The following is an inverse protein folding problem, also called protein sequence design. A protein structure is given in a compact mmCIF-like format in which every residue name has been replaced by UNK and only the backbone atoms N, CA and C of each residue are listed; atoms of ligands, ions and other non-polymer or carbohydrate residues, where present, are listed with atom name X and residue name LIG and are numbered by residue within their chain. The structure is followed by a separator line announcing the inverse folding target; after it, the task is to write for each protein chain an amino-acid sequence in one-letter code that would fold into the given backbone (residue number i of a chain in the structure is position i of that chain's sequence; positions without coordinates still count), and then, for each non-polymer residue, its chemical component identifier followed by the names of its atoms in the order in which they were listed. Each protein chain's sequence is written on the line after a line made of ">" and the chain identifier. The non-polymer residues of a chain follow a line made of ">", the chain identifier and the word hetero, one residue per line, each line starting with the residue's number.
data_IF_152267737632
#
_entry.id   IF_152267737632
#
_cell.length_a   1.000
_cell.length_b   1.000
_cell.length_c   1.000
_cell.angle_alpha   90.00
_cell.angle_beta   90.00
_cell.angle_gamma   90.00
#
_symmetry.space_group_name_H-M   'P 1'
#
loop_
_entity.id
_entity.type
_entity.pdbx_description
1 polymer ?
#
# COMPACT_ATOMS: atom_id res chain seq x y z
N UNK A 1 -19.25 39.90 -3.69
CA UNK A 1 -19.16 38.37 -4.66
C UNK A 1 -17.92 36.94 -4.11
N UNK A 2 -16.21 38.13 -4.21
CA UNK A 2 -15.84 36.94 -4.34
C UNK A 2 -15.48 36.17 -2.82
N UNK A 3 -15.04 37.38 -1.54
CA UNK A 3 -15.48 36.65 -0.36
C UNK A 3 -16.24 36.35 0.17
N UNK A 4 -17.94 36.39 -0.41
CA UNK A 4 -18.73 35.88 0.15
C UNK A 4 -18.85 34.12 -0.35
N UNK A 5 -18.29 33.97 -1.88
CA UNK A 5 -18.27 32.99 -2.19
C UNK A 5 -16.87 31.55 -1.62
N UNK A 6 -15.85 32.64 -0.95
CA UNK A 6 -15.00 31.42 -0.24
C UNK A 6 -15.43 31.62 1.14
N UNK A 7 -16.06 32.41 1.35
CA UNK A 7 -16.23 31.86 2.89
C UNK A 7 -17.62 30.89 3.24
N UNK A 8 -18.25 30.90 2.03
CA UNK A 8 -19.49 29.71 2.08
C UNK A 8 -18.84 28.44 1.20
N UNK A 9 -17.38 28.80 0.30
CA UNK A 9 -16.93 27.28 -0.13
C UNK A 9 -16.20 26.43 1.45
N UNK A 10 -15.21 27.44 2.07
CA UNK A 10 -14.48 26.99 3.07
C UNK A 10 -15.43 26.42 4.19
N UNK A 11 -16.75 27.30 5.32
CA UNK A 11 -17.93 26.38 5.87
C UNK A 11 -18.40 24.99 5.35
N UNK A 12 -18.39 25.21 4.02
CA UNK A 12 -18.88 23.99 3.22
C UNK A 12 -17.56 22.84 3.33
N UNK A 13 -16.53 23.07 3.02
CA UNK A 13 -15.12 21.70 3.50
C UNK A 13 -15.38 21.79 5.43
N UNK A 14 -15.66 22.82 5.99
CA UNK A 14 -15.81 22.80 7.50
C UNK A 14 -17.06 21.57 7.59
N UNK A 15 -18.25 21.61 7.42
CA UNK A 15 -19.08 21.27 7.73
C UNK A 15 -19.10 19.79 7.47
N UNK A 16 -18.56 19.26 6.11
CA UNK A 16 -18.21 17.72 5.39
C UNK A 16 -17.26 17.69 6.14
N UNK A 17 -15.74 17.80 6.64
CA UNK A 17 -14.74 17.89 7.11
C UNK A 17 -15.05 17.00 8.48
N UNK A 18 -16.31 17.76 9.70
CA UNK A 18 -16.63 17.18 10.98
C UNK A 18 -17.98 16.35 11.07
N UNK A 19 -18.19 16.04 9.52
CA UNK A 19 -19.56 15.42 9.13
C UNK A 19 -19.28 14.10 8.29
N UNK A 20 -20.02 13.79 7.11
CA UNK A 20 -19.37 13.26 6.19
C UNK A 20 -19.45 13.60 4.40
N UNK A 21 -19.05 13.59 3.80
CA UNK A 21 -18.85 13.60 2.40
C UNK A 21 -20.31 13.55 2.06
N UNK A 22 -20.76 14.88 1.30
CA UNK A 22 -22.26 14.66 0.66
C UNK A 22 -23.10 15.05 1.74
N UNK A 23 -22.73 15.43 3.35
CA UNK A 23 -23.61 16.19 4.16
C UNK A 23 -24.65 17.37 3.83
N UNK A 24 -23.73 18.13 3.04
CA UNK A 24 -24.38 19.72 2.44
C UNK A 24 -25.23 19.16 1.27
N UNK A 25 -25.05 18.06 0.48
CA UNK A 25 -26.05 17.91 -0.56
C UNK A 25 -26.92 16.95 0.06
N UNK A 26 -26.88 16.28 0.99
CA UNK A 26 -27.90 15.92 1.86
C UNK A 26 -29.19 16.47 2.26
N UNK A 27 -28.81 17.68 2.74
CA UNK A 27 -29.62 18.84 3.56
C UNK A 27 -29.44 19.88 3.34
N UNK A 28 -29.29 20.44 1.71
CA UNK A 28 -29.79 21.53 0.64
C UNK A 28 -30.07 21.21 -0.57
N UNK A 29 -30.19 20.10 -0.97
CA UNK A 29 -30.53 19.72 -2.60
C UNK A 29 -28.71 19.83 -3.18
N UNK A 30 -27.45 20.05 -2.61
CA UNK A 30 -26.82 20.98 -3.86
C UNK A 30 -25.09 20.14 -3.27
N UNK A 31 -24.71 19.89 -4.19
CA UNK A 31 -23.42 19.44 -3.96
C UNK A 31 -22.31 20.81 -3.48
N UNK A 32 -21.59 20.21 -2.41
CA UNK A 32 -20.70 21.32 -1.97
C UNK A 32 -19.65 21.40 -2.83
N UNK A 33 -19.22 20.80 -4.24
CA UNK A 33 -18.60 21.15 -5.28
C UNK A 33 -19.31 22.21 -5.95
N UNK A 34 -20.73 22.43 -6.10
CA UNK A 34 -20.82 23.74 -6.89
C UNK A 34 -20.29 24.57 -5.57
N UNK A 35 -20.57 25.38 -4.70
CA UNK A 35 -19.67 26.07 -3.91
C UNK A 35 -18.45 25.98 -3.94
N UNK A 36 -17.42 25.26 -3.83
CA UNK A 36 -16.16 25.49 -5.01
C UNK A 36 -15.92 25.58 -5.97
N UNK A 37 -16.47 25.06 -7.22
CA UNK A 37 -16.63 25.46 -8.67
C UNK A 37 -17.18 27.28 -8.68
N UNK A 38 -17.79 27.67 -7.61
CA UNK A 38 -17.93 29.18 -7.89
C UNK A 38 -17.48 29.94 -7.23
N UNK A 39 -16.39 29.14 -5.84
CA UNK A 39 -15.45 30.24 -5.61
C UNK A 39 -14.60 30.38 -6.61
N UNK A 40 -13.81 29.12 -7.31
CA UNK A 40 -12.82 29.28 -8.19
C UNK A 40 -13.50 30.23 -9.45
N UNK A 41 -14.52 30.49 -9.86
CA UNK A 41 -15.00 31.50 -10.91
C UNK A 41 -14.57 32.60 -10.62
N UNK A 42 -15.46 33.38 -9.32
CA UNK A 42 -15.61 34.42 -8.82
C UNK A 42 -14.02 34.75 -8.56
N UNK A 43 -13.50 34.03 -8.38
CA UNK A 43 -11.98 34.34 -7.94
C UNK A 43 -11.39 35.00 -9.44
N UNK A 44 -11.99 34.40 -10.91
CA UNK A 44 -10.94 34.96 -11.74
C UNK A 44 -11.90 36.37 -11.94
N UNK A 45 -12.90 36.64 -12.08
CA UNK A 45 -13.41 37.79 -12.00
C UNK A 45 -13.36 38.67 -11.34
N UNK A 46 -12.60 38.44 -10.05
CA UNK A 46 -12.29 39.64 -8.86
C UNK A 46 -11.08 40.05 -8.85
N UNK A 47 -10.89 40.14 -10.32
CA UNK A 47 -9.57 40.99 -10.74
C UNK A 47 -9.42 42.17 -9.99
N UNK A 48 -8.32 42.15 -9.35
CA UNK A 48 -7.45 43.34 -8.20
C UNK A 48 -8.28 43.69 -7.00
N UNK A 49 -9.53 43.08 -6.61
CA UNK A 49 -9.76 43.16 -4.94
C UNK A 49 -8.80 43.12 -4.25
N UNK A 50 -8.21 44.11 -3.69
CA UNK A 50 -7.32 44.07 -2.33
C UNK A 50 -7.68 42.77 -1.32
N UNK A 51 -7.24 41.81 -2.39
CA UNK A 51 -7.15 40.52 -1.45
C UNK A 51 -6.71 39.82 -0.46
N UNK A 52 -7.29 38.82 0.46
CA UNK A 52 -6.79 38.46 1.56
C UNK A 52 -5.00 38.65 1.38
N UNK A 53 -4.42 39.07 2.46
CA UNK A 53 -3.12 39.44 2.32
C UNK A 53 -2.16 37.86 2.21
N UNK A 54 -1.46 37.81 1.29
CA UNK A 54 -0.78 36.14 0.67
C UNK A 54 -0.23 35.56 2.29
N UNK A 55 0.24 36.53 3.07
CA UNK A 55 0.75 35.89 3.91
C UNK A 55 -0.38 35.03 4.97
N UNK A 56 -1.29 35.80 5.08
CA UNK A 56 -2.52 34.94 5.62
C UNK A 56 -3.19 34.17 4.66
N UNK A 57 -3.37 33.56 3.48
CA UNK A 57 -3.18 32.57 2.63
C UNK A 57 -2.03 31.18 2.78
N UNK A 58 -1.24 31.57 2.93
CA UNK A 58 0.31 30.85 2.89
C UNK A 58 -0.18 30.32 4.34
N UNK A 59 -0.01 31.23 5.39
CA UNK A 59 -0.36 30.81 6.94
C UNK A 59 -1.68 29.19 6.47
N UNK A 60 -2.37 30.05 6.29
CA UNK A 60 -3.72 28.81 6.10
C UNK A 60 -3.06 27.48 5.31
N UNK A 61 -2.56 27.26 4.05
CA UNK A 61 -1.66 26.53 3.25
C UNK A 61 -1.45 25.60 4.78
N UNK A 62 -0.27 26.55 5.01
CA UNK A 62 0.70 25.85 5.67
C UNK A 62 -0.03 24.58 7.07
N UNK A 63 -0.49 25.61 7.89
CA UNK A 63 -2.00 25.17 8.94
C UNK A 63 -2.58 23.53 8.58
N UNK A 64 -3.21 24.04 7.24
CA UNK A 64 -4.29 23.07 6.51
C UNK A 64 -3.19 21.85 5.70
N UNK A 65 -1.86 22.24 5.49
CA UNK A 65 -1.17 20.94 5.34
C UNK A 65 -0.42 20.09 5.82
N UNK A 66 -0.15 20.59 7.06
CA UNK A 66 0.34 20.17 8.61
C UNK A 66 -0.57 19.53 9.16
N UNK A 67 -1.75 19.99 9.50
CA UNK A 67 -2.90 19.36 10.30
C UNK A 67 -3.22 17.94 9.10
N UNK A 68 -3.38 18.07 7.64
CA UNK A 68 -3.65 17.20 7.05
C UNK A 68 -2.89 15.77 6.87
N UNK A 69 -1.64 16.39 6.97
CA UNK A 69 0.00 15.34 6.73
C UNK A 69 -0.23 14.11 8.04
N UNK A 70 -0.79 15.46 9.15
CA UNK A 70 -0.43 15.00 10.83
C UNK A 70 -1.76 13.35 11.06
N UNK A 71 -3.10 13.65 10.19
CA UNK A 71 -4.35 13.17 10.12
C UNK A 71 -4.33 11.81 9.57
N UNK A 72 -4.04 12.16 7.60
CA UNK A 72 -3.62 11.23 7.12
C UNK A 72 -2.47 10.14 7.71
N UNK A 73 -1.36 10.53 8.10
CA UNK A 73 -0.47 9.94 9.10
C UNK A 73 -0.76 8.87 10.37
N UNK A 74 -1.70 9.49 10.80
CA UNK A 74 -2.81 9.13 11.93
C UNK A 74 -3.60 7.91 11.39
N UNK A 75 -4.49 7.95 10.05
CA UNK A 75 -5.01 7.24 9.61
C UNK A 75 -4.09 6.37 9.04
N UNK A 76 -3.24 6.43 8.37
CA UNK A 76 -2.42 5.23 8.04
C UNK A 76 -1.53 4.20 9.39
N UNK A 77 -0.98 5.12 9.96
CA UNK A 77 -0.84 4.31 11.45
C UNK A 77 -1.58 3.63 11.59
N UNK A 78 -3.18 3.68 12.20
CA UNK A 78 -3.84 2.81 12.69
C UNK A 78 -4.29 1.90 11.66
N UNK A 79 -5.21 2.13 11.09
CA UNK A 79 -6.26 2.01 9.95
C UNK A 79 -7.05 2.49 9.10
N UNK A 80 -7.64 2.22 7.81
CA UNK A 80 -8.46 3.04 7.06
C UNK A 80 -9.84 3.32 8.29
N UNK A 81 -10.52 4.33 7.95
CA UNK A 81 -11.27 4.98 8.45
C UNK A 81 -10.85 5.15 10.13
N UNK A 82 -9.84 4.95 10.82
CA UNK A 82 -9.86 5.35 12.17
C UNK A 82 -10.36 7.00 12.50
N UNK A 83 -9.99 8.15 11.60
CA UNK A 83 -10.22 9.39 12.34
C UNK A 83 -11.75 9.67 12.34
N UNK A 84 -12.52 8.71 11.27
CA UNK A 84 -14.10 9.21 11.07
C UNK A 84 -14.73 8.19 12.37
N UNK A 85 -13.96 7.03 12.31
CA UNK A 85 -14.80 6.00 13.50
C UNK A 85 -14.69 6.21 14.99
N UNK A 86 -13.42 7.35 15.18
CA UNK A 86 -12.78 7.83 16.42
C UNK A 86 -13.27 9.71 16.88
N UNK A 87 -12.99 10.27 16.05
CA UNK A 87 -13.29 12.02 15.66
C UNK A 87 -14.18 12.01 15.04
N UNK A 88 -15.13 11.20 14.16
CA UNK A 88 -15.90 11.89 13.21
C UNK A 88 -15.31 13.07 12.18
N UNK A 89 -14.27 12.53 11.52
CA UNK A 89 -13.26 14.09 10.66
C UNK A 89 -12.78 13.00 9.38
N UNK A 90 -13.37 13.81 8.77
CA UNK A 90 -12.85 13.62 6.73
C UNK A 90 -11.83 14.06 6.77
N UNK A 91 -10.80 13.23 6.74
CA UNK A 91 -9.31 14.27 6.42
C UNK A 91 -9.66 14.13 4.81
N UNK A 92 -10.04 13.17 3.95
CA UNK A 92 -10.18 13.90 2.03
C UNK A 92 -11.13 15.44 2.26
N UNK A 93 -11.98 15.95 2.85
CA UNK A 93 -12.46 17.09 2.80
C UNK A 93 -11.72 18.31 3.02
N UNK A 94 -10.45 18.28 3.94
CA UNK A 94 -9.75 19.08 4.08
C UNK A 94 -8.74 19.30 3.27
N UNK A 95 -8.58 18.42 2.19
CA UNK A 95 -7.58 18.10 1.04
C UNK A 95 -8.56 18.66 0.56
N UNK A 96 -9.56 19.26 0.26
CA UNK A 96 -10.24 20.60 -0.61
C UNK A 96 -10.26 21.67 -0.84
N UNK A 97 -10.06 22.02 1.14
CA UNK A 97 -9.60 23.31 1.36
C UNK A 97 -7.91 23.79 1.24
N UNK A 98 -7.23 22.37 1.22
CA UNK A 98 -5.85 23.03 0.92
C UNK A 98 -5.75 23.08 -0.76
N UNK A 99 -6.42 22.85 -1.56
CA UNK A 99 -6.68 22.69 -2.81
C UNK A 99 -7.26 24.58 -3.24
N UNK A 100 -7.88 24.97 -2.29
CA UNK A 100 -8.78 26.25 -2.56
C UNK A 100 -7.83 27.21 -1.85
N UNK A 101 -7.12 27.09 -0.83
CA UNK A 101 -6.51 27.94 -0.29
C UNK A 101 -4.85 28.18 -1.25
N UNK A 102 -4.70 26.76 -2.17
CA UNK A 102 -3.41 26.60 -3.00
C UNK A 102 -3.87 27.59 -4.24
N UNK A 103 -4.98 27.31 -4.88
CA UNK A 103 -5.10 28.00 -6.12
C UNK A 103 -5.75 29.49 -5.52
N UNK A 104 -5.96 29.57 -4.45
CA UNK A 104 -6.12 31.70 -4.05
C UNK A 104 -4.91 31.95 -4.41
N UNK A 105 -4.22 31.74 -3.32
CA UNK A 105 -2.43 32.00 -3.42
C UNK A 105 -2.03 32.40 -4.71
N UNK A 106 -2.18 31.06 -5.58
CA UNK A 106 -1.66 30.93 -7.40
C UNK A 106 -2.22 32.59 -8.18
N UNK A 107 -3.52 32.73 -8.04
CA UNK A 107 -3.96 33.22 -8.87
C UNK A 107 -3.63 34.98 -7.76
N UNK A 108 -3.31 34.84 -7.14
CA UNK A 108 -2.79 36.32 -6.19
C UNK A 108 -1.01 36.30 -7.05
N UNK A 109 -0.59 35.37 -6.98
CA UNK A 109 0.60 35.13 -7.22
C UNK A 109 0.78 35.83 -9.01
N UNK A 110 -0.50 35.88 -10.15
CA UNK A 110 -0.76 36.42 -11.15
C UNK A 110 -0.22 34.89 -12.02
N UNK A 111 -0.74 33.62 -11.92
CA UNK A 111 -0.83 32.58 -12.62
C UNK A 111 -1.53 32.97 -13.57
N UNK A 112 -1.74 32.58 -14.24
CA UNK A 112 -2.85 31.98 -15.06
C UNK A 112 -3.79 31.31 -14.32
N UNK A 113 -5.12 30.99 -14.35
CA UNK A 113 -6.69 29.85 -14.37
C UNK A 113 -6.01 28.47 -14.56
N UNK A 114 -5.19 28.31 -15.62
CA UNK A 114 -4.89 26.48 -16.15
C UNK A 114 -3.97 26.43 -14.81
N UNK A 115 -2.57 27.19 -15.20
CA UNK A 115 -1.66 26.85 -14.05
C UNK A 115 -2.21 27.06 -12.91
N UNK A 116 -2.92 28.24 -12.26
CA UNK A 116 -2.58 28.09 -11.25
C UNK A 116 -3.71 26.52 -10.49
N UNK A 117 -4.58 26.08 -11.40
CA UNK A 117 -5.44 24.56 -11.13
C UNK A 117 -4.72 23.31 -11.04
N UNK A 118 -3.72 23.70 -12.44
CA UNK A 118 -2.36 22.39 -12.23
C UNK A 118 -1.66 22.49 -10.91
N UNK A 119 -1.24 23.51 -10.50
CA UNK A 119 -0.47 23.38 -9.18
C UNK A 119 -0.85 23.59 -8.21
N UNK A 120 -2.25 23.55 -8.08
CA UNK A 120 -3.19 23.23 -6.96
C UNK A 120 -3.27 21.73 -7.06
N UNK A 121 -3.44 21.02 -8.06
CA UNK A 121 -3.78 20.34 -8.23
C UNK A 121 -2.46 18.70 -7.84
N UNK A 122 -1.51 19.56 -8.05
CA UNK A 122 0.00 19.25 -7.93
C UNK A 122 0.26 19.34 -6.20
N UNK A 123 -0.03 20.22 -5.90
CA UNK A 123 -0.15 20.23 -4.57
C UNK A 123 -1.04 19.43 -3.48
N UNK A 124 -2.46 19.54 -3.88
CA UNK A 124 -3.06 18.34 -3.64
C UNK A 124 -2.21 16.78 -3.53
N UNK A 125 -2.19 16.81 -4.44
CA UNK A 125 -1.48 14.78 -4.88
C UNK A 125 -0.06 14.62 -3.54
N UNK A 126 0.66 15.98 -3.95
CA UNK A 126 1.77 15.91 -2.96
C UNK A 126 1.89 15.29 -1.90
N UNK A 127 0.91 16.79 -1.10
CA UNK A 127 0.28 16.31 0.48
C UNK A 127 -0.28 15.32 0.48
N UNK A 128 -1.26 14.37 -0.17
CA UNK A 128 -1.30 12.90 0.20
C UNK A 128 -0.63 12.17 0.18
N UNK A 129 0.29 12.09 -0.67
CA UNK A 129 1.44 11.22 -1.22
C UNK A 129 2.15 11.17 -0.17
N UNK A 130 2.92 12.38 0.45
CA UNK A 130 3.43 12.60 1.51
C UNK A 130 3.15 12.31 2.76
N UNK A 131 2.01 12.41 3.46
CA UNK A 131 1.26 11.78 4.17
C UNK A 131 0.71 10.13 4.41
N UNK A 132 0.67 9.90 3.55
CA UNK A 132 0.85 8.33 3.37
C UNK A 132 2.13 7.82 3.50
N UNK A 133 2.62 8.33 2.83
CA UNK A 133 4.71 8.01 2.96
C UNK A 133 4.94 8.30 4.28
N UNK A 134 4.58 8.93 5.08
CA UNK A 134 4.72 9.61 6.68
C UNK A 134 4.38 8.19 7.52
N UNK A 135 3.29 8.00 7.24
CA UNK A 135 2.42 6.74 7.91
C UNK A 135 2.63 5.90 7.93
N UNK A 136 3.22 5.09 6.66
CA UNK A 136 3.90 4.01 6.64
C UNK A 136 4.93 4.24 6.98
N UNK A 137 6.07 5.18 6.80
CA UNK A 137 7.46 5.13 7.39
C UNK A 137 7.65 5.34 8.89
N UNK A 138 6.50 5.95 9.35
CA UNK A 138 6.50 5.96 11.03
C UNK A 138 5.96 4.47 11.26
N UNK A 139 4.99 3.83 10.80
CA UNK A 139 4.46 2.47 11.58
C UNK A 139 5.84 1.15 11.37
N UNK A 140 6.63 1.56 9.91
CA UNK A 140 7.51 0.82 9.92
C UNK A 140 8.70 1.17 11.04
N UNK A 141 9.36 2.56 11.24
CA UNK A 141 10.30 3.00 11.77
C UNK A 141 10.06 2.80 12.98
N UNK A 142 8.53 2.66 13.42
CA UNK A 142 8.53 2.13 15.16
C UNK A 142 9.05 1.26 15.19
N UNK A 143 8.65 -0.05 14.21
CA UNK A 143 9.28 -1.49 14.69
C UNK A 143 10.63 -1.14 14.61
N UNK A 144 11.42 -0.82 13.79
CA UNK A 144 12.97 -0.52 13.58
C UNK A 144 13.77 -0.09 14.80
N UNK A 145 12.90 1.35 15.52
CA UNK A 145 13.53 2.12 16.57
C UNK A 145 13.15 1.43 18.06
N UNK A 146 11.85 0.59 17.80
CA UNK A 146 11.93 0.35 19.69
C UNK A 146 13.16 -1.01 19.72
N UNK A 147 13.83 -1.62 18.83
CA UNK A 147 14.78 -2.26 19.34
C UNK A 147 15.98 -2.39 18.38
N UNK A 148 16.64 -1.33 18.96
CA UNK A 148 18.04 -0.59 18.02
C UNK A 148 18.98 -1.17 17.93
N UNK A 149 19.10 -1.99 18.77
CA UNK A 149 20.15 -4.03 19.38
C UNK A 149 20.13 -4.88 18.28
N UNK A 150 18.61 -5.14 18.15
CA UNK A 150 18.15 -6.36 16.88
C UNK A 150 19.34 -6.53 15.87
N UNK A 151 19.54 -7.35 15.38
CA UNK A 151 20.62 -7.72 14.21
C UNK A 151 19.58 -7.29 12.52
N UNK A 152 20.36 -6.77 11.76
CA UNK A 152 19.63 -6.91 10.49
C UNK A 152 18.82 -7.87 9.88
N UNK A 153 18.81 -9.64 10.64
CA UNK A 153 17.87 -10.90 10.32
C UNK A 153 17.00 -10.68 10.99
N UNK A 154 16.83 -10.23 12.48
CA UNK A 154 16.08 -10.39 13.09
C UNK A 154 14.92 -8.77 13.15
N UNK A 155 15.72 -8.14 12.63
CA UNK A 155 14.79 -7.03 12.39
C UNK A 155 14.07 -7.71 10.79
N UNK A 156 14.20 -8.23 10.01
CA UNK A 156 13.84 -8.45 8.67
C UNK A 156 12.80 -9.74 8.80
N UNK A 157 13.00 -10.71 9.83
CA UNK A 157 12.45 -11.31 10.60
C UNK A 157 10.82 -11.07 11.26
N UNK A 158 11.10 -10.16 11.93
CA UNK A 158 10.27 -9.50 12.33
C UNK A 158 9.14 -8.60 11.66
N UNK A 159 9.78 -8.10 10.68
CA UNK A 159 8.91 -6.89 9.64
C UNK A 159 8.22 -8.14 8.41
N UNK A 160 8.79 -9.44 8.57
CA UNK A 160 8.59 -10.19 7.07
C UNK A 160 8.53 -11.59 8.00
N UNK A 161 7.30 -12.42 9.37
CA UNK A 161 7.33 -12.95 10.05
C UNK A 161 6.83 -14.22 9.08
N UNK A 162 7.73 -15.26 9.36
CA UNK A 162 7.77 -16.58 8.51
C UNK A 162 8.36 -16.40 6.84
N UNK A 163 7.81 -15.23 6.00
CA UNK A 163 8.33 -15.18 4.96
C UNK A 163 10.33 -15.14 4.62
N UNK A 164 10.36 -13.72 5.59
CA UNK A 164 12.05 -14.09 5.82
C UNK A 164 12.80 -15.01 5.68
N UNK A 165 12.62 -15.93 7.09
CA UNK A 165 13.45 -16.87 7.12
C UNK A 165 13.39 -18.07 6.49
N UNK A 166 12.50 -18.41 5.90
CA UNK A 166 11.53 -18.91 4.32
C UNK A 166 12.77 -18.40 2.89
N UNK A 167 12.83 -17.36 2.87
CA UNK A 167 13.66 -16.52 1.86
C UNK A 167 15.07 -17.24 1.99
N UNK A 168 15.71 -17.26 3.34
CA UNK A 168 17.19 -17.33 3.73
C UNK A 168 17.24 -18.80 3.73
N UNK A 169 16.48 -20.10 3.80
CA UNK A 169 16.51 -21.37 3.34
C UNK A 169 16.51 -21.58 2.52
N UNK A 170 15.07 -20.96 1.22
CA UNK A 170 15.75 -20.95 -0.40
C UNK A 170 16.68 -20.97 -0.70
N UNK A 171 17.87 -19.75 -0.16
CA UNK A 171 18.83 -19.73 -0.74
C UNK A 171 19.76 -20.76 0.11
N UNK A 172 19.69 -20.93 1.27
CA UNK A 172 20.62 -22.00 1.90
C UNK A 172 20.88 -23.44 0.58
N UNK A 173 19.19 -23.78 0.24
CA UNK A 173 18.99 -25.11 -0.09
C UNK A 173 19.27 -25.21 -1.53
N UNK A 174 19.35 -24.04 -2.38
CA UNK A 174 18.74 -24.12 -3.55
C UNK A 174 20.38 -23.32 -4.34
N UNK A 175 20.94 -23.69 -5.41
CA UNK A 175 21.99 -23.12 -6.23
C UNK A 175 21.61 -21.80 -7.14
N UNK A 176 22.55 -21.01 -6.79
CA UNK A 176 22.83 -20.05 -7.35
C UNK A 176 21.90 -19.48 -8.87
N UNK A 177 22.24 -20.97 -9.30
CA UNK A 177 21.53 -20.76 -10.98
C UNK A 177 20.21 -21.27 -11.21
N UNK A 178 19.61 -21.65 -10.19
CA UNK A 178 18.36 -22.41 -10.04
C UNK A 178 17.04 -21.07 -10.64
N UNK A 179 16.32 -21.91 -11.08
CA UNK A 179 14.62 -21.04 -10.97
C UNK A 179 13.70 -21.47 -9.46
N UNK A 180 12.80 -20.35 -8.79
CA UNK A 180 12.41 -20.55 -8.21
C UNK A 180 10.74 -20.28 -8.40
N UNK A 181 9.84 -21.15 -8.92
CA UNK A 181 8.24 -21.01 -8.74
C UNK A 181 7.82 -20.96 -7.77
N UNK A 182 6.75 -19.78 -7.79
CA UNK A 182 5.77 -19.22 -6.70
C UNK A 182 4.93 -18.59 -6.99
N UNK A 183 3.57 -18.73 -6.25
CA UNK A 183 2.34 -18.61 -6.82
C UNK A 183 1.41 -17.34 -7.28
N UNK A 184 0.62 -17.13 -7.98
CA UNK A 184 0.21 -15.74 -8.41
C UNK A 184 0.12 -14.47 -7.18
N UNK A 185 0.30 -13.71 -7.86
CA UNK A 185 0.36 -12.21 -6.92
C UNK A 185 -0.97 -12.66 -6.61
N UNK A 186 -2.07 -13.04 -6.00
CA UNK A 186 -3.39 -12.55 -5.78
C UNK A 186 -3.46 -12.97 -4.51
N UNK A 187 -5.01 -12.83 -4.00
CA UNK A 187 -5.28 -13.07 -2.58
C UNK A 187 -5.22 -15.23 -2.42
N UNK A 188 -4.43 -15.24 -1.79
CA UNK A 188 -3.82 -15.55 -0.54
C UNK A 188 -2.52 -15.31 -0.71
N UNK A 189 -2.00 -15.29 -1.57
CA UNK A 189 -0.38 -15.02 -1.79
C UNK A 189 -0.02 -13.50 -2.33
N UNK A 190 -0.83 -12.57 -1.33
CA UNK A 190 -0.13 -10.66 -1.71
C UNK A 190 1.66 -11.11 -1.70
N UNK A 191 2.29 -11.33 -1.02
CA UNK A 191 3.63 -11.12 -0.62
C UNK A 191 4.51 -12.23 -0.99
N UNK A 192 4.01 -13.33 -0.93
CA UNK A 192 4.55 -14.98 -1.82
C UNK A 192 4.49 -14.89 -3.14
N UNK A 193 3.68 -14.00 -3.88
CA UNK A 193 3.10 -14.24 -5.23
C UNK A 193 3.71 -13.04 -5.56
N UNK A 194 4.44 -11.66 -4.83
CA UNK A 194 5.40 -10.81 -5.62
C UNK A 194 6.35 -11.13 -5.59
N UNK A 195 6.58 -11.39 -7.16
CA UNK A 195 7.67 -12.02 -8.07
C UNK A 195 9.27 -10.91 -7.40
N UNK A 196 8.85 -9.89 -8.01
CA UNK A 196 10.00 -8.64 -7.45
C UNK A 196 10.45 -8.87 -5.61
N UNK A 197 9.87 -9.06 -5.03
CA UNK A 197 9.64 -8.91 -3.27
C UNK A 197 11.06 -10.54 -3.32
N UNK A 198 10.35 -11.34 -3.55
CA UNK A 198 10.78 -12.96 -3.12
C UNK A 198 12.47 -12.85 -4.41
N UNK A 199 12.40 -12.32 -4.91
CA UNK A 199 13.39 -12.18 -5.98
C UNK A 199 14.49 -11.21 -5.15
N UNK A 200 14.40 -10.24 -4.42
CA UNK A 200 14.96 -9.40 -3.97
C UNK A 200 15.87 -10.44 -2.88
N UNK A 201 15.07 -11.24 -2.53
CA UNK A 201 15.54 -12.02 -1.09
C UNK A 201 16.61 -13.14 -1.48
N UNK A 202 16.07 -13.48 -2.75
CA UNK A 202 16.69 -15.13 -3.45
C UNK A 202 17.70 -14.91 -4.53
N UNK A 203 18.36 -13.41 -4.82
CA UNK A 203 19.27 -13.22 -5.67
C UNK A 203 20.63 -14.21 -5.70
N UNK A 204 21.02 -14.17 -6.62
CA UNK A 204 20.74 -14.48 -8.20
C UNK A 204 19.43 -15.76 -8.63
N UNK A 205 18.75 -15.96 -8.15
CA UNK A 205 18.01 -16.70 -8.49
C UNK A 205 16.81 -16.77 -9.31
N UNK A 206 16.54 -17.10 -10.82
CA UNK A 206 15.58 -16.91 -10.97
C UNK A 206 13.75 -16.94 -10.47
N UNK A 207 13.30 -15.63 -10.66
CA UNK A 207 12.00 -16.09 -9.88
C UNK A 207 10.75 -16.09 -11.23
N UNK A 208 9.75 -16.83 -11.37
CA UNK A 208 8.81 -17.45 -12.28
C UNK A 208 7.26 -17.47 -11.28
N UNK A 209 6.50 -16.57 -11.79
CA UNK A 209 4.98 -17.38 -11.19
C UNK A 209 4.70 -18.02 -11.58
N UNK A 210 4.13 -18.99 -11.58
CA UNK A 210 3.21 -19.85 -11.85
C UNK A 210 1.47 -19.84 -11.57
N UNK A 211 0.64 -19.91 -12.52
CA UNK A 211 -0.81 -20.19 -12.29
C UNK A 211 -1.37 -20.94 -11.40
N UNK A 212 -2.17 -21.82 -10.85
CA UNK A 212 -3.02 -22.64 -10.17
C UNK A 212 -2.45 -24.42 -10.47
N UNK A 213 -2.49 -24.10 -12.24
CA UNK A 213 -2.80 -25.40 -13.16
C UNK A 213 -1.81 -25.48 -14.18
N UNK A 214 -0.76 -25.50 -13.65
CA UNK A 214 0.42 -25.47 -14.86
C UNK A 214 1.72 -26.29 -14.71
N UNK A 215 1.99 -27.34 -15.39
CA UNK A 215 3.18 -28.13 -15.41
C UNK A 215 4.25 -26.98 -14.96
N UNK A 216 5.42 -27.56 -14.75
CA UNK A 216 6.39 -26.42 -14.62
C UNK A 216 7.20 -26.69 -16.05
N UNK A 217 7.79 -25.50 -16.65
CA UNK A 217 8.27 -25.20 -17.68
C UNK A 217 9.56 -25.92 -17.96
N UNK A 218 10.16 -26.34 -18.77
CA UNK A 218 11.30 -26.86 -19.04
C UNK A 218 12.56 -25.10 -18.61
N UNK A 219 13.42 -25.34 -17.54
CA UNK A 219 14.45 -24.08 -17.38
C UNK A 219 15.83 -24.74 -17.31
N UNK A 220 16.76 -23.81 -17.97
CA UNK A 220 18.05 -24.27 -17.30
C UNK A 220 18.46 -24.46 -16.18
N UNK A 221 19.14 -25.07 -15.97
CA UNK A 221 19.58 -25.40 -14.03
C UNK A 221 18.12 -26.25 -13.11
N UNK A 222 18.54 -26.18 -12.12
CA UNK A 222 17.31 -26.87 -11.43
C UNK A 222 16.19 -26.20 -11.25
N UNK A 223 14.67 -26.37 -11.01
CA UNK A 223 13.42 -25.85 -10.83
C UNK A 223 13.07 -26.22 -9.29
N UNK A 224 12.75 -25.02 -8.67
CA UNK A 224 12.50 -25.17 -7.10
C UNK A 224 11.22 -24.96 -7.44
N UNK A 225 9.89 -25.48 -6.73
CA UNK A 225 8.57 -24.72 -6.34
C UNK A 225 8.27 -24.74 -4.63
N UNK A 226 8.29 -23.47 -4.92
CA UNK A 226 7.86 -22.87 -3.43
C UNK A 226 6.11 -23.49 -2.66
N UNK A 227 6.44 -23.52 -1.57
CA UNK A 227 5.56 -24.05 -0.79
C UNK A 227 4.91 -23.07 0.00
N UNK A 228 3.68 -22.35 -0.02
CA UNK A 228 3.09 -21.56 0.56
C UNK A 228 1.70 -21.59 1.09
N UNK A 229 0.90 -20.97 2.21
CA UNK A 229 0.18 -21.25 3.03
C UNK A 229 -0.73 -19.85 2.22
N UNK A 230 0.10 -18.50 2.29
CA UNK A 230 -0.25 -17.23 2.17
C UNK A 230 -0.65 -16.34 3.11
N UNK A 231 -0.05 -15.19 3.15
CA UNK A 231 0.23 -14.04 3.51
C UNK A 231 -1.11 -13.44 4.17
N UNK A 232 -2.12 -13.47 3.44
CA UNK A 232 -3.26 -12.40 3.60
C UNK A 232 -4.18 -13.62 4.48
N UNK A 233 -5.07 -13.11 5.73
CA UNK A 233 -5.73 -13.22 6.43
C UNK A 233 -7.14 -13.64 5.70
N UNK A 234 -7.18 -15.07 4.75
CA UNK A 234 -8.35 -14.74 3.88
C UNK A 234 -9.52 -15.57 4.71
N UNK A 235 -10.87 -14.85 4.45
CA UNK A 235 -11.80 -15.39 4.81
C UNK A 235 -12.42 -16.62 4.58
N UNK A 236 -11.77 -17.50 5.04
CA UNK A 236 -11.37 -18.88 5.22
C UNK A 236 -12.40 -20.45 5.31
N UNK A 237 -13.13 -20.72 3.35
CA UNK A 237 -13.07 -22.33 3.20
C UNK A 237 -11.64 -22.72 3.26
N UNK A 238 -11.92 -24.10 3.85
CA UNK A 238 -10.63 -24.80 2.96
C UNK A 238 -10.23 -25.07 2.23
N UNK A 239 -10.81 -24.66 0.89
CA UNK A 239 -10.51 -24.73 -0.45
C UNK A 239 -9.63 -23.85 -0.60
N UNK A 240 -9.26 -22.28 0.00
CA UNK A 240 -8.74 -21.31 -0.55
C UNK A 240 -6.73 -21.43 0.52
N UNK A 241 -6.65 -22.44 0.67
CA UNK A 241 -5.81 -22.49 1.44
C UNK A 241 -4.55 -23.50 0.76
N UNK A 242 -3.12 -22.98 0.69
CA UNK A 242 -1.58 -22.97 0.05
C UNK A 242 -1.60 -23.49 -1.34
N UNK A 243 -0.59 -23.09 -1.75
CA UNK A 243 -0.05 -23.16 -2.78
C UNK A 243 1.17 -24.42 -2.79
N UNK A 244 1.79 -25.16 -4.07
CA UNK A 244 0.34 -25.68 -5.02
C UNK A 244 -0.94 -26.00 -5.25
N UNK A 245 -1.53 -25.86 -5.70
CA UNK A 245 -3.03 -26.37 -5.39
C UNK A 245 -3.35 -27.76 -6.29
N UNK A 246 -2.21 -28.02 -6.97
CA UNK A 246 -1.84 -29.76 -7.62
C UNK A 246 -0.83 -29.88 -6.54
N UNK A 247 -1.30 -31.39 -7.18
CA UNK A 247 -0.30 -32.59 -6.55
C UNK A 247 1.31 -32.42 -7.44
N UNK A 248 1.80 -32.44 -6.54
CA UNK A 248 3.30 -32.28 -7.42
C UNK A 248 4.45 -33.84 -6.73
N UNK A 249 4.92 -34.13 -8.44
CA UNK A 249 6.06 -35.33 -8.24
C UNK A 249 7.83 -34.40 -7.95
N UNK A 250 8.22 -34.63 -7.03
CA UNK A 250 9.59 -33.99 -7.15
C UNK A 250 10.85 -35.02 -6.76
N UNK A 251 12.29 -34.55 -6.07
CA UNK A 251 13.34 -35.25 -6.51
C UNK A 251 13.16 -35.02 -5.00
N UNK A 252 13.31 -34.00 -4.64
CA UNK A 252 13.08 -33.48 -2.82
C UNK A 252 12.17 -32.41 -2.54
N UNK A 253 11.86 -32.75 -1.43
CA UNK A 253 11.19 -31.58 -0.79
C UNK A 253 11.60 -31.11 0.62
N UNK A 254 12.02 -29.92 0.99
CA UNK A 254 11.61 -29.86 2.32
C UNK A 254 10.63 -28.88 2.95
N UNK A 255 9.85 -29.32 4.20
CA UNK A 255 9.25 -28.91 4.73
C UNK A 255 9.42 -27.71 5.66
N UNK A 256 9.49 -26.12 5.56
CA UNK A 256 10.31 -25.32 6.17
C UNK A 256 9.19 -24.74 7.11
N UNK A 257 9.55 -24.80 8.38
CA UNK A 257 8.69 -24.08 9.78
C UNK A 257 9.94 -23.06 9.77
N UNK A 258 9.36 -21.74 10.26
CA UNK A 258 9.89 -20.17 10.60
C UNK A 258 10.88 -20.57 11.90
N UNK A 259 10.38 -21.50 12.58
CA UNK A 259 11.47 -21.95 14.02
C UNK A 259 12.52 -22.64 13.34
N UNK A 260 12.54 -23.91 12.93
CA UNK A 260 13.37 -25.07 12.65
C UNK A 260 13.17 -25.63 11.25
N UNK A 261 14.36 -26.18 10.29
CA UNK A 261 14.04 -27.14 9.54
C UNK A 261 14.00 -28.29 10.12
N UNK A 262 12.76 -28.84 9.86
CA UNK A 262 12.77 -30.57 10.31
C UNK A 262 11.60 -31.19 9.09
N UNK A 263 12.05 -31.58 8.18
CA UNK A 263 11.92 -33.01 7.82
C UNK A 263 12.33 -32.59 5.82
N UNK A 264 13.70 -33.21 6.15
CA UNK A 264 14.24 -33.47 4.68
C UNK A 264 13.61 -35.10 3.92
N UNK A 265 12.88 -35.36 3.37
CA UNK A 265 12.43 -36.51 3.22
C UNK A 265 13.49 -37.20 1.92
N UNK A 266 14.40 -38.08 2.40
CA UNK A 266 15.31 -38.80 1.89
C UNK A 266 14.92 -39.29 0.29
N UNK A 267 15.68 -39.72 -0.54
CA UNK A 267 15.56 -39.37 -2.07
C UNK A 267 14.86 -40.64 -2.44
N UNK A 268 13.87 -40.40 -2.93
CA UNK A 268 13.37 -41.05 -3.96
C UNK A 268 11.73 -40.25 -4.12
N UNK A 269 11.26 -40.17 -5.66
CA UNK A 269 10.19 -39.74 -5.30
C UNK A 269 8.84 -38.86 -4.66
N UNK A 270 9.40 -37.66 -4.31
CA UNK A 270 7.92 -37.36 -3.23
C UNK A 270 7.17 -36.46 -3.81
N UNK A 271 6.19 -36.86 -3.18
CA UNK A 271 4.42 -36.60 -3.66
C UNK A 271 4.38 -35.35 -3.16
N UNK A 272 3.84 -34.44 -3.63
CA UNK A 272 3.77 -33.39 -2.48
C UNK A 272 1.74 -33.71 -2.45
N UNK A 273 1.32 -33.66 -1.99
CA UNK A 273 -0.38 -33.55 -1.71
C UNK A 273 -0.33 -32.09 -0.80
N UNK A 274 -1.38 -31.12 -1.60
CA UNK A 274 -1.95 -30.04 -1.17
C UNK A 274 -2.76 -29.88 -0.04
N UNK A 275 -3.36 -31.29 0.60
CA UNK A 275 -3.82 -31.58 2.07
C UNK A 275 -3.11 -31.80 2.68
N UNK A 276 -1.90 -31.39 3.16
CA UNK A 276 -0.96 -31.68 3.80
C UNK A 276 -0.41 -30.33 4.95
N UNK A 277 -1.27 -29.43 4.46
CA UNK A 277 -1.32 -28.12 5.31
C UNK A 277 -0.02 -27.36 5.40
N UNK A 278 0.74 -27.30 4.19
CA UNK A 278 2.47 -26.60 4.56
C UNK A 278 2.16 -25.31 5.09
N UNK A 279 2.72 -24.75 5.51
CA UNK A 279 2.72 -23.54 5.45
C UNK A 279 4.00 -22.98 5.00
N UNK A 280 4.77 -23.36 4.71
CA UNK A 280 5.92 -23.17 3.92
C UNK A 280 6.64 -24.53 3.54
N UNK A 281 7.06 -24.57 2.02
CA UNK A 281 8.07 -25.31 1.61
C UNK A 281 8.55 -24.93 0.77
N UNK A 282 9.43 -26.15 -0.14
CA UNK A 282 10.05 -26.34 -1.01
C UNK A 282 10.50 -27.79 -1.58
N UNK A 283 10.22 -27.80 -2.96
CA UNK A 283 9.99 -28.87 -4.06
C UNK A 283 10.69 -28.99 -5.10
N UNK A 284 12.24 -29.59 -4.99
CA UNK A 284 12.61 -29.46 -6.21
C UNK A 284 11.71 -30.62 -7.46
N UNK A 285 11.68 -30.40 -8.65
CA UNK A 285 10.79 -30.51 -9.53
C UNK A 285 11.68 -31.33 -10.26
N UNK A 286 11.45 -32.23 -11.16
CA UNK A 286 11.09 -32.83 -12.64
C UNK A 286 10.46 -32.30 -13.53
N UNK A 287 11.20 -31.71 -14.69
CA UNK A 287 10.30 -31.16 -15.61
C UNK A 287 9.45 -32.72 -16.29
N UNK A 288 8.20 -32.56 -16.34
CA UNK A 288 7.26 -33.06 -16.60
C UNK A 288 7.38 -32.29 -18.78
N UNK A 289 7.38 -33.53 -19.36
CA UNK A 289 7.15 -33.04 -20.95
C UNK A 289 5.78 -32.79 -20.79
#
# INVERSE_FOLDING_TARGET
>A
MYYLSLSIALLAVLLESVSYFGFIENKLGLSSLVFYALSLIFSIYAKQIKAVPPKLIKLAITLTSDIYLILIALETYFYPNYLYSHLHLNPAVLQFALALFSYHLLIHLKLKFPQALLYSALIYVGVDGTGRTLGLASRKLGYFLAEPLLTYDQKLAKVYPGFYPTMKEIVRLTPENSTIFIPPQSNPWELEGNGAMVRYFVYPRTVKNLSDNLFVPKVEGSGYVLVAKGSAKARTTAYDYGWPKSTWTGKKAWKLNSENILVEQPENTYIYDPDNLWEWGLIEVDYAE
#
